data_IF_382501062234
#
_entry.id   IF_382501062234
#
_cell.length_a   1.000
_cell.length_b   1.000
_cell.length_c   1.000
_cell.angle_alpha   90.00
_cell.angle_beta   90.00
_cell.angle_gamma   90.00
#
_symmetry.space_group_name_H-M   'P 1'
#
loop_
_entity.id
_entity.type
_entity.pdbx_description
1 polymer ?
#
# COMPACT_ATOMS: atom_id res chain seq x y z
N UNK A 1 3.26 23.37 -0.77
CA UNK A 1 3.56 22.47 0.10
C UNK A 1 4.89 21.01 -0.48
N UNK A 2 4.32 20.70 -1.57
CA UNK A 2 5.27 19.64 -2.30
C UNK A 2 6.91 20.47 -2.27
N UNK A 3 6.86 21.68 -2.24
CA UNK A 3 8.18 22.49 -2.62
C UNK A 3 9.36 21.93 -2.45
N UNK A 4 9.73 22.02 -0.92
CA UNK A 4 10.71 21.57 0.26
C UNK A 4 11.29 20.16 -0.45
N UNK A 5 10.63 19.57 -0.52
CA UNK A 5 10.50 18.28 -0.38
C UNK A 5 10.71 18.06 -1.41
N UNK A 6 10.92 18.55 -2.93
CA UNK A 6 10.46 18.46 -4.48
C UNK A 6 12.46 18.93 -4.21
N UNK A 7 12.74 19.98 -3.99
CA UNK A 7 14.33 20.55 -3.73
C UNK A 7 15.23 19.94 -2.65
N UNK A 8 14.75 19.10 -1.80
CA UNK A 8 15.64 17.96 -1.22
C UNK A 8 16.11 16.69 -2.22
N UNK A 9 15.10 16.31 -3.04
CA UNK A 9 15.02 15.52 -3.61
C UNK A 9 16.20 15.63 -5.30
N UNK A 10 15.62 17.19 -5.47
CA UNK A 10 16.40 17.08 -7.03
C UNK A 10 18.01 18.04 -6.65
N UNK A 11 18.43 18.42 -5.13
CA UNK A 11 19.47 18.48 -5.25
C UNK A 11 20.34 17.40 -4.77
N UNK A 12 19.59 16.54 -4.32
CA UNK A 12 20.93 15.24 -3.73
C UNK A 12 20.24 13.94 -4.89
N UNK A 13 19.48 13.73 -5.23
CA UNK A 13 19.16 12.49 -6.31
C UNK A 13 19.67 12.91 -7.44
N UNK A 14 21.10 12.53 -8.39
CA UNK A 14 21.34 12.98 -9.47
C UNK A 14 20.17 12.68 -10.62
N UNK A 15 20.17 13.24 -11.29
CA UNK A 15 18.93 13.11 -12.51
C UNK A 15 19.77 12.63 -13.76
N UNK A 16 19.32 11.09 -13.76
CA UNK A 16 19.96 10.66 -15.01
C UNK A 16 19.36 10.56 -15.96
N UNK A 17 18.18 11.35 -16.37
CA UNK A 17 17.64 11.41 -17.86
C UNK A 17 18.54 12.36 -18.23
N UNK A 18 19.36 13.01 -17.50
CA UNK A 18 20.18 14.33 -18.48
C UNK A 18 21.07 13.24 -19.36
N UNK A 19 21.49 13.21 -20.30
CA UNK A 19 22.56 12.56 -21.49
C UNK A 19 24.14 12.99 -21.14
N UNK A 20 24.82 11.71 -20.40
CA UNK A 20 25.92 11.71 -19.91
C UNK A 20 25.85 11.66 -18.32
N UNK A 21 24.75 11.57 -18.23
CA UNK A 21 24.53 10.96 -16.41
C UNK A 21 24.07 10.16 -15.92
N UNK A 22 23.76 8.33 -17.08
CA UNK A 22 23.34 7.63 -17.07
C UNK A 22 24.59 6.47 -15.78
N UNK A 23 25.86 6.87 -15.84
CA UNK A 23 26.59 6.16 -14.89
C UNK A 23 25.87 6.13 -13.32
N UNK A 24 25.58 7.34 -13.18
CA UNK A 24 24.96 7.57 -11.82
C UNK A 24 23.88 7.12 -11.46
N UNK A 25 22.99 5.91 -12.23
CA UNK A 25 21.86 5.37 -12.34
C UNK A 25 21.70 4.47 -11.11
N UNK A 26 22.90 4.14 -10.39
CA UNK A 26 22.97 2.76 -9.64
C UNK A 26 22.65 4.11 -8.30
N UNK A 27 23.35 4.95 -8.26
CA UNK A 27 23.88 6.07 -7.15
C UNK A 27 22.81 6.92 -6.88
N UNK A 28 21.25 7.23 -7.69
CA UNK A 28 20.22 8.28 -7.94
C UNK A 28 19.40 6.88 -7.66
N UNK A 29 19.55 5.87 -7.55
CA UNK A 29 18.10 4.59 -7.29
C UNK A 29 18.94 4.24 -5.77
N UNK A 30 19.73 4.15 -5.21
CA UNK A 30 20.46 4.21 -3.91
C UNK A 30 19.96 5.51 -2.92
N UNK A 31 20.27 6.58 -3.33
CA UNK A 31 19.47 7.31 -2.76
C UNK A 31 18.11 7.64 -2.80
N UNK A 32 17.42 7.52 -3.85
CA UNK A 32 16.15 7.72 -3.78
C UNK A 32 15.28 6.73 -2.86
N UNK A 33 15.89 5.68 -2.73
CA UNK A 33 15.58 4.13 -1.25
C UNK A 33 15.71 5.10 0.03
N UNK A 34 17.05 5.72 0.33
CA UNK A 34 17.05 6.43 1.42
C UNK A 34 16.38 7.20 2.02
N UNK A 35 15.76 8.70 0.89
CA UNK A 35 14.89 9.39 1.14
C UNK A 35 13.88 9.00 1.09
N UNK A 36 13.44 7.79 0.57
CA UNK A 36 12.17 7.07 0.75
C UNK A 36 11.97 6.89 2.17
N UNK A 37 13.05 5.91 2.98
CA UNK A 37 12.78 5.72 4.11
C UNK A 37 12.67 6.66 5.08
N UNK A 38 13.71 7.81 4.92
CA UNK A 38 13.64 9.56 5.66
C UNK A 38 11.74 9.73 5.60
N UNK A 39 11.52 9.94 4.13
CA UNK A 39 9.87 10.31 4.18
C UNK A 39 8.92 9.83 5.23
N UNK A 40 9.25 8.25 4.79
CA UNK A 40 8.52 7.45 5.47
C UNK A 40 8.23 7.30 6.91
N UNK A 41 9.48 7.79 7.54
CA UNK A 41 9.49 7.81 9.27
C UNK A 41 9.03 9.09 9.40
N UNK A 42 8.97 10.17 8.85
CA UNK A 42 8.63 11.69 9.19
C UNK A 42 6.92 11.93 9.31
N UNK A 43 6.23 10.87 7.81
CA UNK A 43 5.07 10.81 7.99
C UNK A 43 4.35 10.15 8.86
N UNK A 44 5.01 9.04 9.24
CA UNK A 44 4.21 7.95 10.32
C UNK A 44 4.52 8.73 11.70
N UNK A 45 5.64 9.35 11.90
CA UNK A 45 5.57 10.68 13.37
C UNK A 45 4.74 11.46 13.24
N UNK A 46 4.21 12.31 11.81
CA UNK A 46 3.37 13.05 11.97
C UNK A 46 2.02 12.85 12.23
N UNK A 47 1.60 11.72 11.14
CA UNK A 47 0.41 10.73 11.46
C UNK A 47 0.03 10.58 12.31
N UNK A 48 0.79 10.19 13.43
CA UNK A 48 0.98 9.79 15.17
C UNK A 48 0.27 10.61 15.51
N UNK A 49 1.20 11.97 15.37
CA UNK A 49 1.12 13.35 16.50
C UNK A 49 -0.38 13.63 15.95
N UNK A 50 -0.86 14.11 14.76
CA UNK A 50 -2.01 14.07 14.11
C UNK A 50 -3.15 13.79 14.84
N UNK A 51 -3.14 12.07 14.50
CA UNK A 51 -4.13 10.97 15.16
C UNK A 51 -4.09 11.55 17.19
N UNK A 52 -3.21 11.51 17.76
CA UNK A 52 -3.19 11.88 18.72
C UNK A 52 -4.45 13.15 19.36
N UNK A 53 -3.81 14.34 18.49
CA UNK A 53 -4.62 15.62 18.01
C UNK A 53 -5.90 15.81 18.29
N UNK A 54 -6.50 14.86 17.33
CA UNK A 54 -7.87 14.79 16.68
C UNK A 54 -8.21 13.48 17.60
N UNK A 55 -7.80 12.75 18.58
CA UNK A 55 -8.55 11.92 19.33
C UNK A 55 -8.35 10.56 18.24
N UNK A 56 -7.83 10.38 17.21
CA UNK A 56 -8.14 8.84 16.61
C UNK A 56 -6.73 7.92 17.01
N UNK A 57 -7.04 7.21 17.16
CA UNK A 57 -6.08 5.90 18.05
C UNK A 57 -5.14 5.93 16.48
N UNK A 58 -3.25 5.66 16.99
CA UNK A 58 -2.56 5.60 15.85
C UNK A 58 -2.73 4.39 15.29
N UNK A 59 -3.14 2.98 15.70
CA UNK A 59 -4.07 2.39 14.70
C UNK A 59 -4.57 2.14 14.02
N UNK A 60 -5.81 3.32 14.01
CA UNK A 60 -6.57 3.89 12.87
C UNK A 60 -5.51 4.64 12.19
N UNK A 61 -4.88 5.80 12.24
CA UNK A 61 -4.04 6.23 11.83
C UNK A 61 -3.52 5.43 10.04
N UNK A 62 -3.19 4.74 11.06
CA UNK A 62 -1.68 3.76 9.74
C UNK A 62 -2.46 2.81 9.18
N UNK A 63 -3.88 2.09 9.56
CA UNK A 63 -4.81 1.07 8.66
C UNK A 63 -5.79 2.31 7.61
N UNK A 64 -5.90 3.54 7.88
CA UNK A 64 -6.34 3.87 6.61
C UNK A 64 -5.68 5.24 6.38
N UNK A 65 -5.01 6.35 6.73
CA UNK A 65 -4.24 7.60 6.18
C UNK A 65 -2.56 6.85 5.86
N UNK A 66 -2.12 6.13 6.10
CA UNK A 66 -1.13 5.53 5.93
C UNK A 66 -1.14 4.97 4.77
N UNK A 67 -2.02 3.63 5.30
CA UNK A 67 -2.18 2.69 4.38
C UNK A 67 -2.62 3.33 2.58
N UNK A 68 -3.85 4.25 2.97
CA UNK A 68 -4.20 5.13 1.74
C UNK A 68 -2.98 5.71 1.08
N UNK A 69 -2.20 6.52 1.55
CA UNK A 69 -1.16 7.35 1.29
C UNK A 69 -0.13 6.40 0.45
N UNK A 70 0.61 5.44 0.69
CA UNK A 70 1.11 4.22 -0.15
C UNK A 70 0.68 4.10 -1.36
N UNK A 71 -0.84 3.67 -1.22
CA UNK A 71 -1.75 2.74 -2.00
C UNK A 71 -1.88 3.94 -3.47
N UNK A 72 -2.01 5.43 -2.99
CA UNK A 72 -2.36 6.45 -3.95
C UNK A 72 -1.71 6.49 -4.98
N UNK A 73 -0.25 6.53 -4.74
CA UNK A 73 0.77 6.83 -5.91
C UNK A 73 1.10 6.17 -6.57
N UNK A 74 0.58 4.50 -6.18
CA UNK A 74 0.60 3.10 -7.03
C UNK A 74 -0.57 2.87 -8.03
N UNK A 75 -1.94 3.45 -7.18
CA UNK A 75 -2.61 3.87 -8.50
C UNK A 75 -2.81 4.45 -9.67
N UNK A 76 -1.86 5.55 -9.19
CA UNK A 76 -1.87 6.99 -10.35
C UNK A 76 -0.73 6.47 -11.26
N UNK A 77 0.44 5.48 -10.75
CA UNK A 77 1.07 5.23 -11.77
C UNK A 77 0.58 3.76 -12.63
N UNK A 78 -0.16 2.89 -11.93
CA UNK A 78 -0.79 2.28 -12.64
C UNK A 78 -1.53 2.85 -13.53
N UNK A 79 -2.67 3.81 -13.35
CA UNK A 79 -3.05 4.65 -14.38
C UNK A 79 -2.99 5.21 -15.48
N UNK A 80 -1.58 5.99 -15.12
CA UNK A 80 -0.30 6.64 -16.12
C UNK A 80 -0.49 5.33 -17.38
N UNK A 81 0.22 4.32 -16.68
CA UNK A 81 0.35 3.71 -17.66
C UNK A 81 -0.35 2.68 -18.45
N UNK A 82 -1.42 2.35 -17.38
CA UNK A 82 -2.50 1.78 -18.45
C UNK A 82 -3.47 2.91 -19.68
N UNK A 83 -3.00 4.16 -19.50
CA UNK A 83 -3.56 5.04 -20.12
C UNK A 83 -2.75 5.12 -21.39
N UNK A 84 -1.34 4.81 -21.89
CA UNK A 84 -0.33 4.96 -22.21
C UNK A 84 -0.70 3.40 -23.62
N UNK A 85 -2.05 2.26 -23.35
CA UNK A 85 -1.65 1.28 -23.79
C UNK A 85 -1.00 0.23 -22.91
N UNK A 86 -0.46 0.29 -22.31
CA UNK A 86 0.24 -0.83 -21.66
C UNK A 86 -0.40 -1.48 -20.02
N UNK A 87 -1.58 -1.59 -20.48
CA UNK A 87 -3.05 -2.25 -19.16
C UNK A 87 -2.40 -3.90 -18.46
N UNK A 88 -1.33 -4.64 -19.56
CA UNK A 88 -0.98 -5.86 -18.60
C UNK A 88 0.08 -5.28 -17.48
N UNK A 89 0.91 -3.98 -18.12
CA UNK A 89 1.80 -3.36 -17.07
C UNK A 89 1.64 -2.89 -15.60
N UNK A 90 0.00 -2.47 -15.88
CA UNK A 90 -0.56 -1.63 -14.58
C UNK A 90 -1.44 -3.13 -14.18
N UNK A 91 -1.45 -3.88 -14.41
CA UNK A 91 -2.55 -5.00 -14.02
C UNK A 91 -0.92 -5.64 -13.14
N UNK A 92 -0.07 -6.00 -14.02
CA UNK A 92 0.86 -6.82 -13.15
C UNK A 92 1.59 -6.04 -11.99
N UNK A 93 1.70 -4.33 -12.24
CA UNK A 93 2.15 -3.83 -10.88
C UNK A 93 1.37 -3.61 -9.68
N UNK A 94 0.72 -3.80 -9.85
CA UNK A 94 -0.86 -3.35 -9.15
C UNK A 94 -1.10 -5.24 -8.00
N UNK A 95 -1.13 -6.18 -8.94
CA UNK A 95 -0.69 -7.54 -8.32
C UNK A 95 0.35 -7.84 -7.62
N UNK A 96 1.40 -7.18 -8.20
CA UNK A 96 3.01 -7.47 -7.75
C UNK A 96 3.36 -6.60 -6.40
N UNK A 97 2.73 -5.31 -6.10
CA UNK A 97 2.77 -4.65 -5.06
C UNK A 97 1.95 -5.47 -3.58
N UNK A 98 0.94 -5.68 -4.39
CA UNK A 98 0.24 -6.92 -2.75
C UNK A 98 0.98 -8.05 -2.23
N UNK A 99 1.26 -8.22 -3.76
CA UNK A 99 1.92 -9.57 -3.41
C UNK A 99 3.43 -9.37 -2.58
N UNK A 100 4.23 -8.51 -3.00
CA UNK A 100 5.10 -7.88 -2.36
C UNK A 100 5.02 -7.50 -0.54
N UNK A 101 3.57 -6.85 -0.77
CA UNK A 101 3.40 -6.30 0.89
C UNK A 101 3.20 -7.27 1.70
N UNK A 102 2.56 -8.55 1.13
CA UNK A 102 2.03 -9.61 2.60
C UNK A 102 3.69 -10.59 2.35
N UNK A 103 4.33 -10.82 1.49
CA UNK A 103 5.66 -11.84 1.20
C UNK A 103 6.66 -10.94 2.11
N UNK A 104 7.16 -9.61 1.75
CA UNK A 104 8.21 -9.43 2.07
C UNK A 104 7.47 -7.86 3.06
N UNK A 105 6.99 -7.01 2.80
CA UNK A 105 6.88 -6.11 3.91
C UNK A 105 6.58 -6.26 5.52
N UNK A 106 5.22 -7.07 5.70
CA UNK A 106 4.90 -7.82 6.64
C UNK A 106 5.91 -8.57 7.39
N UNK A 107 6.52 -9.12 7.11
CA UNK A 107 7.34 -10.64 7.42
C UNK A 107 8.82 -9.71 7.67
N UNK A 108 9.47 -8.94 6.92
CA UNK A 108 10.78 -8.32 7.31
C UNK A 108 10.59 -7.66 8.68
N UNK A 109 10.02 -6.11 9.15
CA UNK A 109 9.62 -5.54 10.21
C UNK A 109 9.56 -6.94 11.33
N UNK A 110 8.90 -7.56 11.01
CA UNK A 110 8.65 -8.55 12.23
C UNK A 110 9.52 -9.40 12.40
N UNK A 111 10.73 -9.86 11.61
CA UNK A 111 11.78 -10.54 11.85
C UNK A 111 12.91 -9.48 12.28
N UNK A 112 13.12 -8.49 11.74
CA UNK A 112 13.95 -7.72 12.75
C UNK A 112 13.52 -7.69 13.59
N UNK A 113 12.09 -7.26 14.15
CA UNK A 113 11.52 -6.63 16.00
C UNK A 113 11.63 -7.95 16.70
N UNK A 114 11.51 -9.36 15.98
CA UNK A 114 12.07 -10.96 17.10
C UNK A 114 13.60 -10.84 17.13
N UNK A 115 14.05 -10.52 16.14
CA UNK A 115 15.85 -10.94 16.13
C UNK A 115 16.36 -9.80 16.92
N UNK A 116 15.57 -8.80 17.54
CA UNK A 116 16.33 -7.99 18.20
C UNK A 116 16.26 -8.12 19.32
N UNK A 117 17.55 -7.82 19.77
CA UNK A 117 17.82 -8.74 21.63
C UNK A 117 17.07 -8.34 22.77
N UNK A 118 16.20 -8.76 23.98
CA UNK A 118 15.42 -7.93 24.66
C UNK A 118 14.41 -7.72 24.11
N UNK A 119 13.52 -8.21 23.37
CA UNK A 119 12.42 -8.01 22.86
C UNK A 119 11.59 -9.34 23.14
N UNK A 120 10.34 -9.90 23.34
CA UNK A 120 9.53 -10.70 23.78
C UNK A 120 9.83 -12.03 22.05
N UNK A 121 9.97 -13.06 22.05
CA UNK A 121 10.04 -13.73 21.16
C UNK A 121 8.48 -14.35 20.30
N UNK A 122 7.48 -14.20 20.78
CA UNK A 122 6.37 -14.07 20.56
C UNK A 122 5.46 -12.74 20.87
N UNK A 123 4.87 -12.00 20.23
CA UNK A 123 4.03 -11.07 20.02
C UNK A 123 2.45 -11.78 19.71
N UNK A 124 1.31 -11.81 21.15
CA UNK A 124 0.29 -12.15 20.87
C UNK A 124 -0.48 -11.64 19.84
N UNK A 125 -1.31 -11.65 18.63
CA UNK A 125 -2.10 -11.54 17.65
C UNK A 125 -3.30 -12.03 18.15
N UNK A 126 -4.04 -10.59 18.40
CA UNK A 126 -5.41 -11.42 18.62
C UNK A 126 -6.09 -11.72 17.43
N UNK A 127 -6.65 -12.98 17.96
CA UNK A 127 -7.40 -14.12 16.54
C UNK A 127 -8.44 -13.65 16.50
N UNK A 128 -9.09 -12.75 17.26
CA UNK A 128 -10.74 -12.68 17.32
C UNK A 128 -10.96 -11.40 15.88
N UNK A 129 -11.31 -12.14 15.00
CA UNK A 129 -11.58 -11.81 13.51
C UNK A 129 -10.62 -12.48 12.41
N UNK A 130 -9.48 -12.35 12.92
CA UNK A 130 -8.27 -12.43 11.57
C UNK A 130 -8.82 -13.64 10.78
N UNK A 131 -9.10 -14.84 11.27
CA UNK A 131 -9.63 -15.97 10.44
C UNK A 131 -11.05 -15.47 9.43
N UNK A 132 -11.87 -14.81 10.08
CA UNK A 132 -12.78 -14.46 9.01
C UNK A 132 -12.15 -13.25 7.90
N UNK A 133 -11.38 -11.90 8.52
CA UNK A 133 -10.77 -11.35 7.21
C UNK A 133 -9.94 -11.85 6.15
N UNK A 134 -9.21 -12.88 6.59
CA UNK A 134 -8.59 -14.21 5.66
C UNK A 134 -9.51 -14.81 4.55
N UNK A 135 -10.18 -15.39 4.94
CA UNK A 135 -11.47 -15.72 4.42
C UNK A 135 -12.10 -14.65 3.26
N UNK A 136 -12.89 -13.50 3.72
CA UNK A 136 -12.81 -12.59 2.83
C UNK A 136 -12.23 -12.16 1.65
N UNK A 137 -11.03 -12.12 2.22
CA UNK A 137 -9.55 -11.86 1.14
C UNK A 137 -9.49 -12.83 0.11
N UNK A 138 -9.49 -14.28 0.83
CA UNK A 138 -9.78 -15.32 0.15
C UNK A 138 -11.02 -15.07 -1.33
N UNK A 139 -11.89 -15.10 -0.55
CA UNK A 139 -13.43 -14.69 -1.63
C UNK A 139 -13.40 -13.93 -2.74
N UNK A 140 -12.72 -12.56 -1.91
CA UNK A 140 -12.08 -11.29 -2.97
C UNK A 140 -11.46 -11.65 -4.01
N UNK A 141 -10.07 -12.18 -4.11
CA UNK A 141 -9.28 -12.60 -5.05
C UNK A 141 -9.89 -13.52 -5.74
N UNK A 142 -10.50 -14.74 -5.34
CA UNK A 142 -11.20 -15.81 -5.90
C UNK A 142 -12.63 -15.43 -7.24
N UNK A 143 -13.08 -13.97 -6.34
CA UNK A 143 -14.04 -13.47 -7.41
C UNK A 143 -13.38 -12.51 -8.75
N UNK A 144 -12.10 -11.73 -7.93
CA UNK A 144 -11.61 -11.08 -9.17
C UNK A 144 -11.08 -12.06 -10.41
N UNK A 145 -10.58 -12.55 -9.96
CA UNK A 145 -9.61 -13.64 -11.05
C UNK A 145 -10.94 -14.32 -11.61
N UNK A 146 -12.09 -14.69 -11.23
CA UNK A 146 -12.87 -15.35 -11.85
C UNK A 146 -13.50 -14.23 -12.86
N UNK A 147 -13.70 -12.81 -12.72
CA UNK A 147 -14.13 -12.09 -13.66
C UNK A 147 -12.96 -11.77 -14.24
N UNK A 148 -12.00 -11.98 -14.48
CA UNK A 148 -10.58 -11.63 -14.93
C UNK A 148 -11.04 -12.31 -16.12
N UNK A 149 -11.21 -13.89 -15.72
CA UNK A 149 -11.25 -14.98 -16.86
C UNK A 149 -12.67 -15.15 -17.76
N UNK A 150 -13.49 -14.77 -17.05
CA UNK A 150 -15.01 -14.59 -17.66
C UNK A 150 -14.91 -13.19 -18.86
N UNK A 151 -13.80 -12.38 -18.36
CA UNK A 151 -13.80 -11.22 -19.00
C UNK A 151 -12.28 -11.67 -20.67
N UNK A 152 -11.83 -12.94 -20.88
CA UNK A 152 -10.93 -13.60 -21.89
C UNK A 152 -10.17 -12.93 -21.45
N UNK A 153 -9.20 -12.87 -20.44
CA UNK A 153 -8.35 -11.69 -19.74
C UNK A 153 -7.85 -10.80 -20.59
N UNK A 154 -8.92 -10.03 -20.82
CA UNK A 154 -8.72 -8.65 -21.44
C UNK A 154 -9.10 -7.81 -20.71
N UNK A 155 -8.62 -6.40 -20.38
CA UNK A 155 -9.16 -5.46 -19.06
C UNK A 155 -10.04 -4.56 -19.93
N UNK A 156 -11.22 -5.42 -20.19
CA UNK A 156 -12.62 -4.58 -20.75
C UNK A 156 -12.39 -3.12 -19.24
N UNK A 157 -14.03 -2.51 -20.38
CA UNK A 157 -14.34 -1.72 -19.02
C UNK A 157 -15.89 -2.18 -18.56
N UNK A 158 -16.06 -3.04 -18.77
CA UNK A 158 -17.16 -4.19 -17.98
C UNK A 158 -16.68 -4.50 -16.99
N UNK A 159 -15.18 -5.13 -17.07
CA UNK A 159 -14.62 -5.81 -15.91
C UNK A 159 -14.42 -5.12 -15.15
N UNK A 160 -13.95 -3.85 -15.26
CA UNK A 160 -13.67 -2.67 -14.44
C UNK A 160 -14.85 -2.45 -13.41
N UNK A 161 -16.17 -2.26 -14.54
CA UNK A 161 -17.02 -1.68 -13.39
C UNK A 161 -16.96 -2.93 -12.60
N UNK A 162 -17.17 -4.05 -13.17
CA UNK A 162 -17.04 -5.19 -11.82
C UNK A 162 -16.51 -5.29 -10.43
N UNK A 163 -15.37 -4.84 -11.15
CA UNK A 163 -14.50 -4.71 -9.93
C UNK A 163 -14.32 -3.41 -9.04
N UNK A 164 -15.11 -2.48 -9.82
CA UNK A 164 -15.37 -1.17 -8.77
C UNK A 164 -17.31 -1.79 -7.59
N UNK A 165 -17.78 -2.59 -8.30
CA UNK A 165 -19.36 -3.42 -7.91
C UNK A 165 -18.48 -3.78 -6.00
N UNK A 166 -17.74 -5.02 -6.87
CA UNK A 166 -17.41 -5.86 -5.46
C UNK A 166 -16.19 -4.89 -4.47
N UNK A 167 -15.88 -3.71 -5.36
CA UNK A 167 -14.69 -2.85 -3.77
C UNK A 167 -16.07 -2.17 -2.98
N UNK A 168 -16.94 -2.09 -3.85
CA UNK A 168 -18.04 -1.05 -3.04
C UNK A 168 -18.69 -2.07 -2.27
N UNK A 169 -19.12 -3.35 -2.42
CA UNK A 169 -19.86 -4.54 -1.91
C UNK A 169 -19.32 -5.17 -0.68
N UNK A 170 -17.58 -5.05 -0.41
CA UNK A 170 -16.31 -5.32 0.09
C UNK A 170 -16.67 -4.13 1.08
N UNK A 171 -16.65 -2.69 0.28
CA UNK A 171 -16.75 -1.95 2.14
C UNK A 171 -17.95 -1.56 2.65
N UNK A 172 -19.20 -1.86 2.13
CA UNK A 172 -20.70 -1.67 2.97
C UNK A 172 -20.26 -2.94 3.82
N UNK A 173 -19.92 -4.25 3.62
CA UNK A 173 -19.92 -5.12 4.28
C UNK A 173 -18.65 -5.28 5.44
N UNK A 174 -17.68 -4.56 5.09
CA UNK A 174 -16.25 -3.96 6.10
C UNK A 174 -17.24 -2.82 7.43
N UNK A 175 -18.07 -1.86 6.54
CA UNK A 175 -18.35 -0.71 7.09
C UNK A 175 -19.51 -1.29 8.30
N UNK A 176 -20.18 -2.48 7.91
CA UNK A 176 -21.53 -3.09 8.89
C UNK A 176 -20.82 -4.13 9.33
N UNK A 177 -19.60 -4.48 9.42
CA UNK A 177 -18.66 -5.23 10.66
C UNK A 177 -18.03 -4.21 11.42
N UNK A 178 -17.50 -2.89 11.39
CA UNK A 178 -16.77 -2.29 12.46
C UNK A 178 -17.46 -1.19 12.91
N UNK A 179 -18.98 -1.03 12.75
CA UNK A 179 -19.68 -0.18 13.31
C UNK A 179 -20.17 -0.83 14.28
N UNK A 180 -21.11 -1.86 14.41
CA UNK A 180 -21.16 -2.47 15.96
C UNK A 180 -20.54 -2.23 16.93
N UNK A 181 -18.99 -2.17 16.81
CA UNK A 181 -17.93 -1.99 18.24
C UNK A 181 -18.01 -0.77 18.54
N UNK A 182 -18.41 0.63 17.96
CA UNK A 182 -18.35 1.56 18.74
C UNK A 182 -19.09 1.93 19.44
N UNK A 183 -20.58 1.17 19.30
CA UNK A 183 -21.66 1.46 20.48
C UNK A 183 -21.30 0.99 21.41
N UNK A 184 -20.66 -0.31 21.48
CA UNK A 184 -20.45 -0.78 22.51
C UNK A 184 -18.93 -1.11 22.70
N UNK A 185 -17.84 0.33 23.63
CA UNK A 185 -17.21 0.53 24.34
C UNK A 185 -17.01 1.36 25.15
#
# INVERSE_FOLDING_TARGET
ILLPLVLSLAFTVPDVRRPGMGKYCYLGFSLAIVWIGVYSYFMVEWAEVIGATVGIPPLIMGLTFLAAGTSVPDMLSSVIVARRGEGDMAVSSSIGSNIFDILVGLPLPWILYTAYPGKPNTYAVGSEGVGLSLCILAIMIFLVVLTIHFSGWKLTKTAGIMMFVFYGLFLVQAIYRELPFQICA
#
